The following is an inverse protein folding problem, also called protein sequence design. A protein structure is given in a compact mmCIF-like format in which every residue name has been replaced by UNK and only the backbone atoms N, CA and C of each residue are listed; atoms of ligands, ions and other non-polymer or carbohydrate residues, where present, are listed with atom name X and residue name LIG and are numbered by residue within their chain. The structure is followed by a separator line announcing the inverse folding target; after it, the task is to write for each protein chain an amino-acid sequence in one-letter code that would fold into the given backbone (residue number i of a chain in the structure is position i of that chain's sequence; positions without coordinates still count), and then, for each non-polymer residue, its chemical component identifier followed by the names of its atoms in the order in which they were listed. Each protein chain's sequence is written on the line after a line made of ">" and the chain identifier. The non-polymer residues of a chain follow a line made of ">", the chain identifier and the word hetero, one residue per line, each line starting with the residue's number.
data_IF_797587262615
#
_entry.id   IF_797587262615
#
_cell.length_a   1.000
_cell.length_b   1.000
_cell.length_c   1.000
_cell.angle_alpha   90.00
_cell.angle_beta   90.00
_cell.angle_gamma   90.00
#
_symmetry.space_group_name_H-M   'P 1'
#
loop_
_entity.id
_entity.type
_entity.pdbx_description
1 polymer ?
#
# COMPACT_ATOMS: atom_id res chain seq x y z
N UNK A 1 16.28 15.85 73.60
CA UNK A 1 15.85 17.05 72.79
C UNK A 1 14.89 15.51 72.04
N UNK A 2 13.09 17.16 72.02
CA UNK A 2 12.33 16.04 71.61
C UNK A 2 12.09 15.83 69.97
N UNK A 3 11.26 14.95 69.74
CA UNK A 3 10.57 14.53 68.13
C UNK A 3 9.23 15.84 67.88
N UNK A 4 9.79 16.57 66.75
CA UNK A 4 8.47 17.07 66.78
C UNK A 4 7.62 16.75 65.20
N UNK A 5 6.44 15.96 65.84
CA UNK A 5 5.77 15.27 64.67
C UNK A 5 5.12 15.96 63.50
N UNK A 6 5.53 16.32 62.66
CA UNK A 6 5.11 17.05 61.45
C UNK A 6 3.72 16.55 60.89
N UNK A 7 2.49 17.24 60.36
CA UNK A 7 1.62 16.98 60.15
C UNK A 7 1.04 15.92 59.30
N UNK A 8 1.02 15.00 59.40
CA UNK A 8 1.04 13.65 59.11
C UNK A 8 -0.26 13.91 57.47
N UNK A 9 -1.20 14.86 57.56
CA UNK A 9 -2.52 14.51 57.04
C UNK A 9 -2.14 15.49 55.64
N UNK A 10 -1.79 16.58 55.30
CA UNK A 10 -1.93 17.07 54.26
C UNK A 10 -1.01 16.80 52.89
N UNK A 11 0.15 15.98 53.32
CA UNK A 11 1.57 15.46 52.76
C UNK A 11 0.47 14.25 52.05
N UNK A 12 0.09 13.58 52.34
CA UNK A 12 -0.56 12.43 51.99
C UNK A 12 -1.48 12.95 50.68
N UNK A 13 -2.36 13.84 50.66
CA UNK A 13 -3.74 14.26 49.86
C UNK A 13 -2.77 14.92 48.35
N UNK A 14 -1.40 15.31 48.65
CA UNK A 14 -0.77 15.76 47.64
C UNK A 14 0.24 14.85 46.76
N UNK A 15 0.36 13.66 47.36
CA UNK A 15 1.11 12.64 46.69
C UNK A 15 0.11 11.93 45.92
N UNK A 16 -1.18 11.82 46.73
CA UNK A 16 -2.67 11.20 45.94
C UNK A 16 -2.62 11.85 44.63
N UNK A 17 -2.85 13.36 44.61
CA UNK A 17 -3.03 13.98 43.46
C UNK A 17 -2.26 13.94 42.21
N UNK A 18 -0.36 13.85 43.12
CA UNK A 18 0.16 13.68 41.70
C UNK A 18 0.18 12.92 41.15
N UNK A 19 0.00 11.53 41.90
CA UNK A 19 -0.41 10.03 41.14
C UNK A 19 -1.02 9.80 40.74
N UNK A 20 -2.37 9.91 40.96
CA UNK A 20 -3.61 10.30 40.00
C UNK A 20 -3.55 11.04 39.03
N UNK A 21 -3.23 11.85 38.74
CA UNK A 21 -2.45 13.03 37.60
C UNK A 21 -2.01 12.16 36.26
N UNK A 22 -0.60 11.68 36.76
CA UNK A 22 0.69 11.10 36.18
C UNK A 22 -0.04 9.75 35.31
N UNK A 23 -0.55 9.00 36.69
CA UNK A 23 -1.47 7.55 36.11
C UNK A 23 -2.84 8.27 35.09
N UNK A 24 -2.96 8.97 35.18
CA UNK A 24 -4.22 9.90 34.00
C UNK A 24 -3.68 9.89 32.87
N UNK A 25 -2.32 10.67 32.74
CA UNK A 25 -1.54 10.81 31.70
C UNK A 25 -0.84 9.68 31.47
N UNK A 26 -0.52 8.60 31.96
CA UNK A 26 0.15 7.50 31.91
C UNK A 26 -0.72 6.66 30.60
N UNK A 27 -2.29 6.31 31.45
CA UNK A 27 -2.94 5.83 30.56
C UNK A 27 -3.78 6.48 29.02
N UNK A 28 -3.81 7.58 29.15
CA UNK A 28 -4.09 8.38 27.86
C UNK A 28 -3.08 8.05 26.94
N UNK A 29 -1.86 8.24 27.07
CA UNK A 29 -0.94 7.90 26.36
C UNK A 29 -1.10 6.50 25.90
N UNK A 30 -1.00 5.36 26.51
CA UNK A 30 -1.23 4.26 26.09
C UNK A 30 -2.23 3.84 25.05
N UNK A 31 -3.66 4.72 25.06
CA UNK A 31 -4.20 3.89 24.24
C UNK A 31 -3.89 4.82 22.83
N UNK A 32 -3.31 5.83 22.91
CA UNK A 32 -3.07 6.63 22.03
C UNK A 32 -1.90 5.36 21.45
N UNK A 33 -1.09 4.35 21.72
CA UNK A 33 0.15 3.82 21.55
C UNK A 33 -0.34 2.47 20.64
N UNK A 34 -1.31 2.44 20.76
CA UNK A 34 -2.28 0.77 20.44
C UNK A 34 -2.99 1.12 19.21
N UNK A 35 -3.32 2.58 19.47
CA UNK A 35 -4.24 2.86 17.65
C UNK A 35 -2.81 3.06 16.64
N UNK A 36 -1.70 3.92 17.37
CA UNK A 36 -0.46 3.87 16.09
C UNK A 36 0.33 2.73 15.66
N UNK A 37 0.22 1.62 16.98
CA UNK A 37 0.94 -0.04 16.05
C UNK A 37 -0.36 -0.45 15.12
N UNK A 38 -1.41 -0.57 15.02
CA UNK A 38 -2.15 -0.96 13.75
C UNK A 38 -2.31 0.16 12.83
N UNK A 39 -2.38 0.91 12.93
CA UNK A 39 -1.85 2.27 11.63
C UNK A 39 -0.70 2.13 11.29
N UNK A 40 0.37 1.75 11.82
CA UNK A 40 1.85 1.88 10.82
C UNK A 40 2.28 0.41 10.53
N UNK A 41 0.96 -0.87 10.86
CA UNK A 41 1.56 -2.20 10.20
C UNK A 41 0.36 -1.73 9.07
N UNK A 42 -0.27 -1.29 9.09
CA UNK A 42 -1.67 -0.90 7.85
C UNK A 42 -0.92 0.12 6.76
N UNK A 43 0.06 1.21 7.05
CA UNK A 43 0.61 1.66 6.37
C UNK A 43 2.03 1.44 5.70
N UNK A 44 2.53 0.00 6.19
CA UNK A 44 3.88 -0.97 5.68
C UNK A 44 3.25 -1.70 4.80
N UNK A 45 2.37 -2.20 4.99
CA UNK A 45 1.17 -3.31 4.22
C UNK A 45 1.00 -2.34 2.62
N UNK A 46 0.60 -1.30 3.16
CA UNK A 46 -0.36 -0.08 1.73
C UNK A 46 1.00 0.43 0.82
N UNK A 47 2.21 0.21 2.01
CA UNK A 47 3.72 0.54 0.79
C UNK A 47 4.27 -0.35 0.07
N UNK A 48 4.24 -1.45 0.69
CA UNK A 48 4.49 -3.25 0.07
C UNK A 48 3.90 -3.44 -1.31
N UNK A 49 1.78 -3.23 -1.13
CA UNK A 49 1.00 -3.25 -2.03
C UNK A 49 0.94 -2.18 -3.01
N UNK A 50 1.67 -0.86 -3.08
CA UNK A 50 2.14 -0.10 -3.83
C UNK A 50 3.47 -0.55 -4.48
N UNK A 51 4.23 -0.80 -4.10
CA UNK A 51 4.98 -0.99 -4.81
C UNK A 51 5.32 -1.88 -5.68
N UNK A 52 4.64 -3.49 -5.12
CA UNK A 52 4.05 -4.93 -5.97
C UNK A 52 3.61 -4.18 -6.81
N UNK A 53 2.31 -3.99 -6.64
CA UNK A 53 1.78 -3.26 -7.87
C UNK A 53 2.52 -2.36 -9.18
N UNK A 54 3.21 -1.28 -9.07
CA UNK A 54 4.00 -0.99 -9.58
C UNK A 54 4.80 -1.89 -10.26
N UNK A 55 5.36 -2.47 -9.77
CA UNK A 55 6.58 -3.49 -10.37
C UNK A 55 5.84 -4.50 -10.88
N UNK A 56 4.86 -4.79 -10.89
CA UNK A 56 4.15 -5.63 -12.11
C UNK A 56 3.35 -4.92 -13.59
N UNK A 57 3.51 -3.28 -12.76
CA UNK A 57 3.05 -2.88 -13.92
C UNK A 57 4.51 -2.58 -14.74
N UNK A 58 5.49 -1.91 -14.19
CA UNK A 58 6.97 -2.43 -14.65
C UNK A 58 7.08 -3.36 -15.74
N UNK A 59 7.05 -4.24 -15.20
CA UNK A 59 6.80 -5.99 -15.65
C UNK A 59 6.23 -6.18 -17.14
N UNK A 60 4.76 -5.61 -17.22
CA UNK A 60 3.96 -5.66 -18.26
C UNK A 60 4.70 -4.64 -19.52
N UNK A 61 4.74 -3.27 -18.91
CA UNK A 61 5.52 -2.46 -19.84
C UNK A 61 6.99 -2.71 -20.24
N UNK A 62 7.14 -3.97 -20.32
CA UNK A 62 8.79 -4.65 -20.77
C UNK A 62 8.43 -5.51 -21.75
N UNK A 63 7.16 -6.03 -21.21
CA UNK A 63 6.12 -7.32 -22.48
C UNK A 63 5.83 -6.39 -23.53
N UNK A 64 4.84 -5.20 -23.39
CA UNK A 64 4.23 -4.64 -24.25
C UNK A 64 5.65 -3.69 -25.21
N UNK A 65 6.43 -3.22 -24.85
CA UNK A 65 8.07 -2.60 -25.20
C UNK A 65 9.37 -3.58 -25.35
N UNK A 66 9.12 -4.71 -26.06
CA UNK A 66 10.33 -5.35 -26.60
C UNK A 66 11.35 -4.70 -27.02
N UNK A 67 12.71 -4.39 -26.62
CA UNK A 67 13.76 -4.26 -27.19
C UNK A 67 14.06 -4.94 -28.47
N UNK A 68 13.83 -5.44 -28.74
CA UNK A 68 13.97 -6.41 -29.97
C UNK A 68 13.45 -6.76 -31.17
N UNK A 69 11.95 -5.68 -30.94
CA UNK A 69 11.15 -5.20 -32.08
C UNK A 69 11.42 -4.10 -32.42
N UNK A 70 11.35 -3.17 -33.30
CA UNK A 70 11.19 -2.10 -33.75
C UNK A 70 9.90 -1.16 -34.13
N UNK A 71 8.43 -2.45 -33.93
CA UNK A 71 7.44 -1.80 -34.24
C UNK A 71 6.43 -3.02 -33.58
N UNK A 72 6.61 -3.44 -32.38
CA UNK A 72 5.73 -4.15 -31.58
C UNK A 72 4.35 -4.19 -31.43
N UNK A 73 3.09 -5.16 -32.30
CA UNK A 73 1.40 -4.70 -31.91
C UNK A 73 1.09 -4.46 -30.71
N UNK A 74 1.69 -3.42 -29.59
CA UNK A 74 0.95 -3.14 -28.46
C UNK A 74 -0.56 -3.88 -28.27
N UNK A 75 -1.38 -3.93 -28.75
CA UNK A 75 -2.79 -4.24 -28.66
C UNK A 75 -2.76 -6.36 -29.04
N UNK A 76 -1.90 -7.06 -29.74
CA UNK A 76 -1.35 -8.33 -29.74
C UNK A 76 -1.04 -8.98 -28.32
N UNK A 77 0.02 -7.89 -27.34
CA UNK A 77 0.77 -8.01 -26.66
C UNK A 77 0.06 -8.29 -25.53
N UNK A 78 -0.68 -7.02 -25.30
CA UNK A 78 -1.47 -6.91 -24.37
C UNK A 78 -2.65 -7.88 -24.14
N UNK A 79 -3.60 -8.39 -25.43
CA UNK A 79 -4.17 -9.77 -25.30
C UNK A 79 -3.50 -10.95 -24.78
N UNK A 80 -2.61 -11.15 -25.23
CA UNK A 80 -1.86 -12.11 -25.17
C UNK A 80 -1.13 -12.29 -24.17
N UNK A 81 -0.57 -11.44 -23.74
CA UNK A 81 0.97 -11.84 -23.03
C UNK A 81 0.29 -11.00 -21.85
N UNK A 82 0.28 -9.57 -21.12
CA UNK A 82 -0.62 -9.40 -20.40
C UNK A 82 -1.33 -9.44 -19.43
N UNK A 83 -2.61 -9.40 -20.57
CA UNK A 83 -3.89 -10.14 -20.27
C UNK A 83 -3.84 -11.55 -18.95
N UNK A 84 -4.18 -11.55 -17.76
CA UNK A 84 -4.55 -12.60 -17.46
C UNK A 84 -3.25 -13.11 -16.73
N UNK A 85 -2.22 -12.40 -17.19
CA UNK A 85 -0.56 -12.55 -16.61
C UNK A 85 -0.69 -12.45 -15.27
N UNK A 86 0.35 -13.64 -14.27
CA UNK A 86 0.80 -13.10 -12.98
C UNK A 86 1.98 -13.00 -12.15
N UNK A 87 3.10 -12.00 -13.04
CA UNK A 87 4.72 -11.78 -12.98
C UNK A 87 4.75 -12.32 -11.46
N UNK A 88 6.05 -12.69 -10.63
CA UNK A 88 6.36 -13.72 -9.90
C UNK A 88 7.23 -12.01 -9.28
N UNK A 89 6.48 -11.24 -8.89
CA UNK A 89 7.23 -10.33 -8.18
C UNK A 89 6.51 -10.47 -7.03
N UNK A 90 6.16 -11.29 -6.45
CA UNK A 90 5.93 -11.25 -4.50
C UNK A 90 6.17 -12.50 -4.27
N UNK A 91 7.95 -12.93 -4.45
CA UNK A 91 8.23 -13.81 -3.88
C UNK A 91 9.34 -13.49 -2.52
N UNK A 92 8.72 -14.52 -2.09
CA UNK A 92 9.58 -13.65 -0.53
C UNK A 92 8.55 -13.38 0.50
N UNK A 93 7.57 -12.09 -0.03
CA UNK A 93 6.56 -11.63 0.66
C UNK A 93 5.22 -12.10 0.57
N UNK A 94 4.62 -11.54 1.87
CA UNK A 94 3.23 -11.65 2.52
C UNK A 94 2.47 -11.23 1.66
N UNK A 95 2.52 -11.48 0.36
CA UNK A 95 1.43 -10.29 -0.59
C UNK A 95 1.19 -11.33 -1.99
N UNK A 96 0.27 -11.21 -2.40
CA UNK A 96 -0.44 -11.81 -3.49
C UNK A 96 -0.51 -10.65 -4.96
N UNK A 97 -0.29 -11.23 -5.84
CA UNK A 97 -0.82 -10.19 -7.42
C UNK A 97 -1.96 -11.05 -7.58
N UNK A 98 -2.90 -10.30 -7.91
CA UNK A 98 -4.40 -11.01 -8.84
C UNK A 98 -3.75 -10.86 -10.45
N UNK A 99 -4.58 -11.44 -10.86
CA UNK A 99 -4.76 -11.57 -12.71
C UNK A 99 -4.20 -10.05 -13.36
N UNK A 100 -3.56 -9.41 -14.00
CA UNK A 100 -3.55 -8.25 -14.42
C UNK A 100 -4.45 -8.30 -15.62
N UNK A 101 -4.90 -6.94 -16.13
CA UNK A 101 -5.68 -6.70 -16.86
C UNK A 101 -5.30 -5.86 -17.92
N UNK A 102 -5.70 -6.19 -18.93
CA UNK A 102 -4.91 -5.05 -20.42
C UNK A 102 -6.15 -4.70 -21.11
N UNK A 103 -6.69 -3.80 -21.54
CA UNK A 103 -7.82 -3.32 -22.35
C UNK A 103 -7.45 -2.11 -22.88
N UNK A 104 -8.06 -1.95 -24.14
CA UNK A 104 -8.56 -1.16 -24.97
C UNK A 104 -9.20 -0.11 -24.10
N UNK A 105 -9.01 0.94 -24.64
CA UNK A 105 -9.76 2.16 -24.12
C UNK A 105 -10.55 3.20 -25.05
N UNK A 106 -9.83 3.11 -26.27
CA UNK A 106 -9.70 3.84 -27.93
C UNK A 106 -8.67 3.71 -28.55
N UNK A 107 -9.13 4.29 -29.30
CA UNK A 107 -8.11 4.88 -30.54
C UNK A 107 -8.05 6.29 -31.07
N UNK A 108 -7.21 6.72 -31.29
CA UNK A 108 -7.26 8.56 -31.47
C UNK A 108 -6.89 8.56 -33.36
N UNK A 109 -7.68 9.21 -33.64
CA UNK A 109 -7.84 9.48 -35.34
C UNK A 109 -8.16 8.15 -35.80
N UNK A 110 -9.33 7.89 -35.56
CA UNK A 110 -10.10 6.49 -35.99
C UNK A 110 -10.42 6.72 -37.62
N UNK A 111 -10.07 5.68 -38.26
CA UNK A 111 -10.40 5.97 -40.29
C UNK A 111 -9.13 6.74 -40.45
N UNK A 112 -8.24 7.34 -40.22
CA UNK A 112 -6.79 7.66 -40.59
C UNK A 112 -6.01 7.15 -40.47
N UNK A 113 -4.64 7.15 -41.41
CA UNK A 113 -3.40 6.60 -41.84
C UNK A 113 -2.07 7.03 -40.24
N UNK A 114 -2.87 7.96 -39.58
CA UNK A 114 -2.44 7.94 -38.20
C UNK A 114 -3.23 7.37 -36.61
N UNK A 115 -3.50 6.29 -36.91
CA UNK A 115 -4.62 6.00 -35.60
C UNK A 115 -3.94 5.19 -34.60
N UNK A 116 -3.85 5.55 -33.36
CA UNK A 116 -3.38 5.67 -32.43
C UNK A 116 -3.90 5.00 -31.19
N UNK A 117 -3.94 3.54 -30.95
CA UNK A 117 -4.37 2.67 -30.10
C UNK A 117 -3.98 3.37 -28.75
N UNK A 118 -4.81 3.19 -27.77
CA UNK A 118 -4.99 3.44 -26.05
C UNK A 118 -5.08 2.30 -25.30
N UNK A 119 -4.71 1.82 -25.01
CA UNK A 119 -4.52 0.78 -23.60
C UNK A 119 -4.22 0.95 -22.46
N UNK A 120 -5.27 0.28 -21.61
CA UNK A 120 -5.19 0.31 -20.24
C UNK A 120 -4.62 -0.72 -19.54
N UNK A 121 -3.61 -0.46 -18.61
CA UNK A 121 -3.00 -1.86 -18.23
C UNK A 121 -3.06 -1.50 -16.04
N UNK A 122 -3.59 -2.70 -15.72
CA UNK A 122 -4.08 -2.81 -14.52
C UNK A 122 -3.67 -4.02 -13.44
N UNK A 123 -2.64 -3.57 -12.38
CA UNK A 123 -2.32 -4.31 -11.52
C UNK A 123 -2.80 -4.02 -10.40
N UNK A 124 -3.38 -4.90 -9.54
CA UNK A 124 -3.57 -5.24 -8.20
C UNK A 124 -2.98 -6.05 -7.57
N UNK A 125 -1.92 -5.43 -6.47
CA UNK A 125 -1.38 -6.14 -5.23
C UNK A 125 -2.65 -6.05 -3.62
N UNK A 126 -2.67 -7.45 -3.25
CA UNK A 126 -3.20 -7.58 -2.22
C UNK A 126 -1.86 -8.24 -1.13
N UNK A 127 -1.04 -7.34 -0.04
CA UNK A 127 -0.84 -7.82 1.02
C UNK A 127 -1.37 -7.68 2.05
N UNK A 128 -0.69 -8.63 3.11
CA UNK A 128 -1.26 -9.43 4.74
C UNK A 128 -2.37 -10.13 4.53
N UNK A 129 -3.23 -10.33 5.74
CA UNK A 129 -3.54 -11.78 6.30
C UNK A 129 -5.00 -11.17 7.21
N UNK A 130 -5.91 -11.95 7.19
CA UNK A 130 -7.42 -11.40 8.34
C UNK A 130 -7.60 -10.01 8.38
N UNK A 131 -7.82 -9.61 9.45
CA UNK A 131 -8.23 -7.87 9.80
C UNK A 131 -7.44 -6.93 9.18
N UNK A 132 -6.07 -7.55 8.83
CA UNK A 132 -4.81 -6.67 8.34
C UNK A 132 -4.45 -6.80 6.86
N UNK A 133 -5.50 -6.91 6.06
CA UNK A 133 -5.50 -6.67 4.69
C UNK A 133 -5.05 -5.82 4.13
N UNK A 134 -4.30 -5.51 2.87
CA UNK A 134 -4.76 -4.17 2.79
C UNK A 134 -4.60 -4.86 0.85
N UNK A 135 -5.09 -4.02 0.12
CA UNK A 135 -5.28 -3.71 -1.29
C UNK A 135 -4.76 -2.45 -2.02
N UNK A 136 -3.92 -2.54 -2.75
CA UNK A 136 -3.94 -1.66 -4.16
C UNK A 136 -3.85 -1.99 -5.42
N UNK A 137 -4.46 -0.92 -5.82
CA UNK A 137 -4.64 -0.53 -7.56
C UNK A 137 -3.80 0.16 -8.02
N UNK A 138 -2.59 -0.21 -9.37
CA UNK A 138 -2.23 0.95 -9.83
C UNK A 138 -2.31 0.41 -11.62
N UNK A 139 -2.96 1.74 -12.41
CA UNK A 139 -3.44 1.54 -13.75
C UNK A 139 -1.90 2.63 -14.76
N UNK A 140 -1.08 1.95 -15.62
CA UNK A 140 -0.69 2.30 -16.47
C UNK A 140 -1.45 2.54 -17.97
N UNK A 141 -1.15 3.76 -18.21
CA UNK A 141 -1.85 4.00 -19.84
C UNK A 141 -0.66 4.16 -20.79
N UNK A 142 -0.99 3.20 -22.11
CA UNK A 142 -0.07 3.13 -23.00
C UNK A 142 -0.71 2.84 -24.28
N UNK A 143 0.56 3.61 -25.37
CA UNK A 143 -0.39 3.42 -26.96
C UNK A 143 0.46 2.71 -27.71
N UNK A 144 -0.15 2.22 -28.69
CA UNK A 144 0.40 1.49 -29.73
C UNK A 144 1.70 2.29 -30.56
#
# INVERSE_FOLDING_TARGET
>A
MFPSSAPRGSILIVVLFVILVMGYLATSLMMVRWSNQSSLSRNVLGVQAWFMAQSANEWALTQLYPLNVSAPDVGELCSSVVSGAVPNVTQGTNCRLNTMSCSLIGSFNAGTAEEESLFRVNAIAICGSGSAQVQRQQEVWVRN
#
